data_IF_334842659450
#
_entry.id   IF_334842659450
#
_cell.length_a   1.000
_cell.length_b   1.000
_cell.length_c   1.000
_cell.angle_alpha   90.00
_cell.angle_beta   90.00
_cell.angle_gamma   90.00
#
_symmetry.space_group_name_H-M   'P 1'
#
loop_
_entity.id
_entity.type
_entity.pdbx_description
1 polymer ?
#
# COMPACT_ATOMS: atom_id res chain seq x y z
N UNK A 1 27.49 22.32 -1.74
CA UNK A 1 26.06 22.49 -1.53
C UNK A 1 24.92 22.03 -2.56
N UNK A 2 25.27 21.88 -3.81
CA UNK A 2 24.32 21.22 -4.73
C UNK A 2 24.02 19.99 -4.11
N UNK A 3 24.67 18.53 -4.12
CA UNK A 3 24.01 17.43 -3.15
C UNK A 3 22.91 17.20 -2.37
N UNK A 4 23.43 18.10 -1.30
CA UNK A 4 22.25 18.33 -0.32
C UNK A 4 20.72 18.40 -0.95
N UNK A 5 20.44 19.64 -1.33
CA UNK A 5 19.30 19.82 -2.34
C UNK A 5 18.85 19.05 -3.32
N UNK A 6 19.92 17.75 -3.64
CA UNK A 6 19.24 16.79 -4.71
C UNK A 6 18.83 15.80 -4.08
N UNK A 7 19.54 14.92 -2.31
CA UNK A 7 18.98 14.23 -1.56
C UNK A 7 17.72 14.56 -0.98
N UNK A 8 17.49 15.82 -0.62
CA UNK A 8 16.30 16.53 -0.14
C UNK A 8 14.77 16.24 -1.28
N UNK A 9 15.19 16.62 -2.21
CA UNK A 9 14.24 15.81 -3.73
C UNK A 9 13.93 14.33 -3.91
N UNK A 10 14.83 14.14 -3.71
CA UNK A 10 14.71 12.41 -3.94
C UNK A 10 13.94 11.59 -2.35
N UNK A 11 14.33 12.09 -1.41
CA UNK A 11 13.56 11.90 -0.16
C UNK A 11 12.02 12.19 0.00
N UNK A 12 11.89 13.67 -0.65
CA UNK A 12 10.29 14.09 -0.71
C UNK A 12 9.59 13.19 -1.71
N UNK A 13 9.84 12.58 -3.21
CA UNK A 13 9.57 11.94 -3.78
C UNK A 13 9.32 10.76 -3.22
N UNK A 14 10.02 9.77 -2.35
CA UNK A 14 10.21 8.78 -2.07
C UNK A 14 8.97 9.16 -1.14
N UNK A 15 8.90 9.70 0.20
CA UNK A 15 8.26 9.59 0.90
C UNK A 15 6.24 9.84 0.55
N UNK A 16 6.39 11.00 -0.78
CA UNK A 16 4.89 11.21 -1.21
C UNK A 16 4.54 10.01 -2.35
N UNK A 17 5.27 8.89 -3.00
CA UNK A 17 5.02 8.61 -3.35
C UNK A 17 4.79 7.14 -2.02
N UNK A 18 5.44 6.91 -1.71
CA UNK A 18 5.42 5.78 -0.01
C UNK A 18 3.75 6.39 0.94
N UNK A 19 3.37 7.23 0.70
CA UNK A 19 2.46 7.88 1.74
C UNK A 19 1.43 7.29 0.18
N UNK A 20 1.48 7.37 -0.76
CA UNK A 20 0.17 6.99 -1.87
C UNK A 20 0.35 6.25 -1.82
N UNK A 21 0.98 4.90 -2.20
CA UNK A 21 0.86 3.60 -2.14
C UNK A 21 0.15 2.91 -0.87
N UNK A 22 0.78 3.75 0.34
CA UNK A 22 0.42 3.17 1.66
C UNK A 22 -1.32 3.24 1.93
N UNK A 23 -1.76 4.36 1.18
CA UNK A 23 -2.90 4.29 0.96
C UNK A 23 -3.88 3.78 0.09
N UNK A 24 -3.33 3.57 -1.21
CA UNK A 24 -3.91 2.90 -2.47
C UNK A 24 -4.01 1.36 -2.03
N UNK A 25 -2.68 1.20 -1.82
CA UNK A 25 -2.92 -0.57 -2.26
C UNK A 25 -3.55 -1.09 -0.74
N UNK A 26 -3.06 -0.72 0.27
CA UNK A 26 -4.33 -1.54 1.69
C UNK A 26 -5.67 -1.74 0.83
N UNK A 27 -6.06 -0.55 0.50
CA UNK A 27 -7.77 -0.79 -0.08
C UNK A 27 -8.21 -1.60 -0.92
N UNK A 28 -7.02 -1.36 -2.06
CA UNK A 28 -7.32 -2.22 -2.90
C UNK A 28 -7.26 -3.66 -2.45
N UNK A 29 -6.20 -4.38 -1.88
CA UNK A 29 -6.24 -5.75 -0.92
C UNK A 29 -7.54 -5.73 -0.35
N UNK A 30 -7.65 -4.66 0.57
CA UNK A 30 -9.22 -5.26 1.24
C UNK A 30 -10.62 -5.88 0.38
N UNK A 31 -11.14 -4.76 -0.06
CA UNK A 31 -11.83 -4.77 -1.72
C UNK A 31 -11.48 -6.08 -2.26
N UNK A 32 -10.04 -6.43 -3.04
CA UNK A 32 -9.72 -7.37 -3.14
C UNK A 32 -9.85 -8.98 -2.63
N UNK A 33 -9.67 -8.79 -0.93
CA UNK A 33 -10.19 -10.16 -0.51
C UNK A 33 -11.59 -9.92 0.14
N UNK A 34 -12.51 -9.13 -0.13
CA UNK A 34 -13.82 -9.04 0.15
C UNK A 34 -14.46 -9.32 -1.40
N UNK A 35 -13.79 -9.00 -2.73
CA UNK A 35 -14.50 -9.49 -3.75
C UNK A 35 -13.90 -11.32 -3.56
N UNK A 36 -13.10 -11.64 -3.64
CA UNK A 36 -12.51 -12.81 -3.46
C UNK A 36 -13.59 -13.85 -2.59
N UNK A 37 -13.64 -13.39 -1.53
CA UNK A 37 -14.41 -14.00 -0.29
C UNK A 37 -15.91 -13.94 -0.79
N UNK A 38 -16.71 -13.15 -1.21
CA UNK A 38 -17.86 -13.42 -2.02
C UNK A 38 -17.48 -14.26 -2.92
N UNK A 39 -16.95 -13.99 -4.09
CA UNK A 39 -16.85 -14.80 -5.03
C UNK A 39 -16.84 -16.16 -4.87
N UNK A 40 -16.63 -16.85 -3.85
CA UNK A 40 -15.55 -18.20 -3.20
C UNK A 40 -16.72 -18.44 -2.48
N UNK A 41 -17.92 -17.87 -1.71
CA UNK A 41 -19.09 -18.49 -1.26
C UNK A 41 -18.55 -18.18 0.41
N UNK A 42 -17.75 -17.81 0.64
CA UNK A 42 -17.51 -17.72 2.20
C UNK A 42 -18.01 -16.62 2.94
N UNK A 43 -18.28 -15.37 2.65
CA UNK A 43 -18.71 -14.31 2.57
C UNK A 43 -20.10 -14.09 2.37
N UNK A 44 -20.98 -14.50 3.14
CA UNK A 44 -22.24 -14.63 2.82
C UNK A 44 -22.97 -14.09 4.03
N UNK A 45 -24.39 -14.14 3.86
CA UNK A 45 -25.32 -13.64 5.00
C UNK A 45 -25.19 -14.63 6.53
N UNK A 46 -24.90 -13.65 7.28
CA UNK A 46 -24.40 -14.30 8.60
C UNK A 46 -22.93 -14.11 8.89
N UNK A 47 -21.94 -13.77 7.99
CA UNK A 47 -20.65 -14.49 7.73
C UNK A 47 -20.14 -12.82 7.61
N UNK A 48 -20.41 -11.92 7.66
CA UNK A 48 -20.18 -10.47 7.34
C UNK A 48 -18.94 -9.86 8.29
N UNK A 49 -19.36 -10.01 9.93
CA UNK A 49 -18.53 -9.99 10.94
C UNK A 49 -17.10 -10.11 10.73
N UNK A 50 -16.86 -11.49 10.59
CA UNK A 50 -15.03 -12.28 10.39
C UNK A 50 -14.75 -11.76 8.66
N UNK A 51 -15.64 -11.62 8.03
CA UNK A 51 -14.90 -11.31 6.27
C UNK A 51 -14.54 -9.83 6.27
N UNK A 52 -15.30 -9.12 6.65
CA UNK A 52 -15.00 -7.47 6.81
C UNK A 52 -14.42 -6.92 7.40
N UNK A 53 -13.77 -7.65 8.95
CA UNK A 53 -12.93 -7.81 10.25
C UNK A 53 -11.23 -8.38 9.19
N UNK A 54 -11.61 -9.22 9.12
CA UNK A 54 -10.48 -9.81 8.26
C UNK A 54 -10.40 -9.14 7.25
N UNK A 55 -10.33 -8.32 6.34
CA UNK A 55 -10.29 -7.22 5.13
C UNK A 55 -9.84 -5.84 5.97
N UNK A 56 -10.57 -5.27 6.98
CA UNK A 56 -9.81 -4.80 7.42
C UNK A 56 -8.33 -4.69 7.97
N UNK A 57 -8.18 -5.89 9.12
CA UNK A 57 -6.83 -6.15 9.42
C UNK A 57 -6.33 -6.42 8.12
N UNK A 58 -6.40 -6.76 7.44
CA UNK A 58 -5.51 -6.99 6.11
C UNK A 58 -4.92 -5.79 5.38
N UNK A 59 -5.86 -4.88 5.55
CA UNK A 59 -5.48 -3.54 5.52
C UNK A 59 -4.56 -2.67 6.06
N UNK A 60 -4.53 -2.87 7.39
CA UNK A 60 -4.14 -2.60 8.54
C UNK A 60 -2.53 -3.38 8.69
N UNK A 61 -2.95 -4.21 8.23
CA UNK A 61 -1.46 -5.20 7.96
C UNK A 61 -0.96 -4.48 7.41
N UNK A 62 -1.15 -4.56 5.76
CA UNK A 62 -0.49 -4.26 4.56
C UNK A 62 -0.02 -2.38 4.51
N UNK A 63 -0.08 -1.80 5.40
CA UNK A 63 -0.28 -0.41 5.29
C UNK A 63 1.41 -0.20 5.61
N UNK A 64 2.38 -0.94 6.36
CA UNK A 64 3.84 -0.47 6.46
C UNK A 64 4.42 -1.15 5.11
N UNK A 65 4.05 -2.26 4.99
CA UNK A 65 4.62 -3.28 3.44
C UNK A 65 4.61 -2.06 2.09
N UNK A 66 2.92 -1.54 2.02
CA UNK A 66 2.81 -0.77 1.07
C UNK A 66 3.33 0.68 1.00
N UNK A 67 3.96 1.18 2.59
CA UNK A 67 4.64 2.18 2.25
C UNK A 67 5.77 1.87 1.80
N UNK A 68 6.97 1.12 2.34
CA UNK A 68 8.04 0.37 2.10
C UNK A 68 8.07 0.15 0.54
N UNK A 69 7.33 -0.08 -0.07
CA UNK A 69 7.37 -0.58 -1.51
C UNK A 69 7.15 0.25 -2.03
N UNK A 70 5.86 1.25 -2.00
CA UNK A 70 6.13 2.63 -2.67
C UNK A 70 7.21 3.53 -2.35
N UNK A 71 8.04 3.97 -1.68
CA UNK A 71 8.85 4.69 -0.84
C UNK A 71 10.07 3.75 -1.51
N UNK A 72 10.11 2.71 -1.25
CA UNK A 72 11.70 1.72 -2.01
C UNK A 72 11.21 2.07 -4.03
N UNK A 73 10.45 1.77 -4.80
CA UNK A 73 10.32 1.88 -5.14
C UNK A 73 10.32 3.60 -6.76
N UNK A 74 10.21 4.80 -5.77
CA UNK A 74 10.48 5.30 -5.99
C UNK A 74 11.88 5.66 -5.75
N UNK A 75 13.06 5.26 -5.05
CA UNK A 75 14.05 5.12 -5.02
C UNK A 75 14.82 4.45 -5.88
N UNK A 76 14.27 3.53 -6.13
CA UNK A 76 15.05 2.67 -7.39
C UNK A 76 15.35 3.28 -8.47
N UNK A 77 13.64 4.23 -8.98
CA UNK A 77 13.69 4.82 -9.87
C UNK A 77 14.66 5.69 -10.31
N UNK A 78 14.56 6.76 -8.95
CA UNK A 78 15.97 7.48 -8.95
C UNK A 78 16.96 7.10 -9.39
N UNK A 79 17.52 6.42 -8.67
CA UNK A 79 18.62 5.39 -9.20
C UNK A 79 18.46 5.32 -10.11
N UNK A 80 17.74 4.61 -10.81
CA UNK A 80 18.15 4.10 -12.38
C UNK A 80 17.93 5.19 -13.40
N UNK A 81 17.60 6.28 -12.92
CA UNK A 81 17.38 7.43 -13.76
C UNK A 81 19.14 8.37 -13.64
N UNK A 82 20.21 8.21 -12.77
CA UNK A 82 21.11 8.82 -12.42
C UNK A 82 21.99 7.89 -13.20
#
# INVERSE_FOLDING_TARGET
MRSKRAIGGMVLRALSMGLGVMIVLPVVLALGALAVGHLAGGCGPGSSGGCEMGAAGLALYAAIPSFVLGAGWSVFRDLRKR
#
